data_IF_184449281905
#
_entry.id   IF_184449281905
#
_cell.length_a   1.000
_cell.length_b   1.000
_cell.length_c   1.000
_cell.angle_alpha   90.00
_cell.angle_beta   90.00
_cell.angle_gamma   90.00
#
_symmetry.space_group_name_H-M   'P 1'
#
loop_
_entity.id
_entity.type
_entity.pdbx_description
1 polymer ?
#
# COMPACT_ATOMS: atom_id res chain seq x y z
N UNK A 1 -28.88 -12.56 -2.48
CA UNK A 1 -27.73 -12.48 -3.62
C UNK A 1 -27.58 -11.12 -3.83
N UNK A 2 -26.37 -11.31 -3.11
CA UNK A 2 -25.68 -10.21 -2.49
C UNK A 2 -25.05 -8.87 -3.15
N UNK A 3 -25.77 -8.09 -4.33
CA UNK A 3 -25.19 -6.94 -5.10
C UNK A 3 -23.86 -7.03 -5.08
N UNK A 4 -22.96 -7.37 -5.83
CA UNK A 4 -21.20 -6.79 -5.19
C UNK A 4 -21.50 -5.50 -6.17
N UNK A 5 -21.55 -4.17 -5.49
CA UNK A 5 -21.07 -2.82 -6.07
C UNK A 5 -19.49 -3.13 -6.15
N UNK A 6 -19.06 -3.21 -7.68
CA UNK A 6 -18.25 -3.10 -8.64
C UNK A 6 -18.00 -1.78 -8.88
N UNK A 7 -16.71 -1.28 -8.08
CA UNK A 7 -16.04 0.20 -8.06
C UNK A 7 -15.77 -0.23 -9.94
N UNK A 8 -16.43 1.35 -10.19
CA UNK A 8 -15.71 1.77 -11.44
C UNK A 8 -14.36 1.77 -11.72
N UNK A 9 -14.51 1.94 -13.58
CA UNK A 9 -12.84 1.28 -13.77
C UNK A 9 -11.84 2.83 -13.36
N UNK A 10 -12.84 3.76 -13.53
CA UNK A 10 -12.13 5.29 -13.09
C UNK A 10 -11.59 5.30 -12.08
N UNK A 11 -12.61 5.34 -11.01
CA UNK A 11 -12.52 5.67 -9.62
C UNK A 11 -11.34 4.08 -9.03
N UNK A 12 -11.40 3.40 -9.21
CA UNK A 12 -9.79 2.44 -9.25
C UNK A 12 -8.65 3.21 -9.86
N UNK A 13 -8.82 3.60 -11.09
CA UNK A 13 -7.20 3.76 -11.36
C UNK A 13 -7.25 5.06 -10.43
N UNK A 14 -7.85 5.93 -10.46
CA UNK A 14 -7.96 7.20 -9.15
C UNK A 14 -7.57 7.09 -8.22
N UNK A 15 -7.70 5.81 -7.31
CA UNK A 15 -7.99 5.57 -6.37
C UNK A 15 -5.81 4.79 -5.88
N UNK A 16 -6.11 3.87 -7.62
CA UNK A 16 -4.51 3.45 -7.63
C UNK A 16 -3.45 4.50 -7.90
N UNK A 17 -3.90 5.88 -8.59
CA UNK A 17 -2.64 6.54 -8.76
C UNK A 17 -2.43 7.54 -7.50
N UNK A 18 -3.53 7.69 -6.65
CA UNK A 18 -3.46 8.19 -5.52
C UNK A 18 -2.55 7.64 -4.48
N UNK A 19 -2.92 6.46 -4.35
CA UNK A 19 -1.93 5.34 -3.41
C UNK A 19 -1.02 5.62 -3.95
N UNK A 20 -0.38 5.10 -5.12
CA UNK A 20 0.52 5.47 -6.02
C UNK A 20 1.31 6.65 -5.67
N UNK A 21 0.88 7.66 -5.70
CA UNK A 21 1.53 8.98 -5.92
C UNK A 21 2.19 8.85 -4.49
N UNK A 22 1.64 8.82 -3.47
CA UNK A 22 1.59 9.02 -1.76
C UNK A 22 2.84 8.10 -1.62
N UNK A 23 2.94 6.65 -2.16
CA UNK A 23 4.29 6.05 -1.59
C UNK A 23 5.17 6.74 -2.51
N UNK A 24 5.42 6.93 -3.87
CA UNK A 24 6.30 7.88 -4.69
C UNK A 24 6.78 9.04 -3.90
N UNK A 25 5.90 9.49 -3.42
CA UNK A 25 6.12 10.66 -2.49
C UNK A 25 6.89 10.53 -1.54
N UNK A 26 6.33 9.99 -0.73
CA UNK A 26 7.48 9.28 0.22
C UNK A 26 8.56 8.30 0.24
N UNK A 27 9.10 7.76 -1.01
CA UNK A 27 10.02 7.27 -1.19
C UNK A 27 10.91 8.70 -1.98
N UNK A 28 10.33 9.69 -2.44
CA UNK A 28 10.89 10.61 -2.39
C UNK A 28 11.82 11.63 -1.03
N UNK A 29 10.50 11.62 -0.14
CA UNK A 29 11.21 12.07 1.08
C UNK A 29 12.13 11.36 1.94
N UNK A 30 12.27 10.15 1.70
CA UNK A 30 12.93 9.20 3.01
C UNK A 30 14.47 9.11 1.78
N UNK A 31 14.33 9.24 0.70
CA UNK A 31 15.71 9.55 -0.02
C UNK A 31 16.83 10.12 0.05
N UNK A 32 15.96 11.74 0.56
CA UNK A 32 16.93 12.61 0.45
C UNK A 32 16.85 12.31 2.47
N UNK A 33 16.27 11.89 3.52
CA UNK A 33 16.65 11.80 4.60
C UNK A 33 16.16 10.84 4.89
N UNK A 34 17.09 9.52 4.76
CA UNK A 34 17.08 8.21 5.06
C UNK A 34 17.09 7.84 6.51
N UNK A 35 17.54 8.63 7.20
CA UNK A 35 17.82 8.40 8.98
C UNK A 35 16.70 9.00 9.62
N UNK A 36 16.46 7.97 11.01
CA UNK A 36 15.35 8.27 12.15
C UNK A 36 14.45 8.76 11.38
N UNK A 37 13.68 9.46 12.20
CA UNK A 37 11.83 9.28 12.08
C UNK A 37 11.48 9.39 10.37
N UNK A 38 12.11 9.92 9.68
CA UNK A 38 11.54 9.98 8.08
C UNK A 38 11.35 8.26 7.88
N UNK A 39 12.75 7.92 8.10
CA UNK A 39 12.92 6.59 7.87
C UNK A 39 12.25 5.32 8.29
N UNK A 40 11.52 5.59 9.17
CA UNK A 40 10.32 4.76 10.22
C UNK A 40 8.98 5.30 9.53
N UNK A 41 8.80 6.87 9.05
CA UNK A 41 7.31 6.92 8.91
C UNK A 41 7.29 6.28 7.47
N UNK A 42 8.50 6.30 6.25
CA UNK A 42 8.65 5.41 5.18
C UNK A 42 7.93 3.73 5.62
N UNK A 43 8.77 3.62 6.59
CA UNK A 43 8.66 1.91 6.57
C UNK A 43 7.08 1.77 7.24
N UNK A 44 6.42 3.00 8.15
CA UNK A 44 4.93 2.57 8.26
C UNK A 44 3.76 2.41 7.16
N UNK A 45 4.52 3.71 6.02
CA UNK A 45 3.48 3.76 4.91
C UNK A 45 3.41 2.28 4.07
N UNK A 46 5.12 1.74 3.57
CA UNK A 46 5.12 0.85 2.91
C UNK A 46 4.97 -0.67 3.77
N UNK A 47 4.62 -0.38 4.73
CA UNK A 47 4.01 -1.84 5.77
C UNK A 47 2.73 -1.87 5.46
N UNK A 48 2.07 -0.67 5.56
CA UNK A 48 0.37 -0.33 5.48
C UNK A 48 0.04 -1.15 3.77
N UNK A 49 1.04 -0.65 2.59
CA UNK A 49 1.02 -0.74 1.46
C UNK A 49 0.80 -1.83 0.75
N UNK A 50 1.93 -2.61 1.14
CA UNK A 50 2.77 -4.28 1.75
C UNK A 50 1.65 -4.83 1.74
N UNK A 51 0.82 -4.63 2.85
CA UNK A 51 -0.02 -5.90 3.77
C UNK A 51 -1.27 -5.57 2.97
N UNK A 52 -1.37 -4.14 2.63
CA UNK A 52 -2.96 -4.49 1.98
C UNK A 52 -3.14 -5.28 0.66
N UNK A 53 -1.55 -5.16 0.04
CA UNK A 53 -1.85 -5.94 -1.76
C UNK A 53 -2.32 -7.49 -1.19
N UNK A 54 -1.85 -8.05 0.16
CA UNK A 54 -2.76 -9.69 0.48
C UNK A 54 -4.41 -9.30 0.40
N UNK A 55 -4.97 -8.01 0.87
CA UNK A 55 -6.40 -8.34 1.00
C UNK A 55 -6.86 -8.39 -0.47
N UNK A 56 -5.69 -7.45 -1.70
CA UNK A 56 -6.52 -8.20 -3.21
C UNK A 56 -6.21 -9.31 -3.51
N UNK A 57 -5.03 -10.23 -2.87
CA UNK A 57 -4.86 -11.64 -2.86
C UNK A 57 -5.85 -12.22 -2.27
N UNK A 58 -5.91 -12.00 -1.34
CA UNK A 58 -7.04 -13.02 -0.35
C UNK A 58 -8.56 -12.80 -1.06
N UNK A 59 -8.88 -11.58 -1.77
CA UNK A 59 -10.55 -11.13 -1.80
C UNK A 59 -10.45 -12.12 -3.23
N UNK A 60 -9.78 -11.98 -3.81
CA UNK A 60 -9.91 -12.78 -5.43
C UNK A 60 -9.94 -14.56 -5.55
N UNK A 61 -8.82 -14.86 -4.10
CA UNK A 61 -8.73 -16.21 -3.67
C UNK A 61 -10.23 -16.87 -2.98
N UNK A 62 -10.76 -16.01 -2.15
CA UNK A 62 -11.98 -16.05 -1.42
C UNK A 62 -13.31 -16.12 -2.74
N UNK A 63 -13.42 -14.99 -3.11
CA UNK A 63 -14.00 -14.83 -4.48
C UNK A 63 -13.97 -15.93 -5.66
N UNK A 64 -13.11 -16.63 -5.63
CA UNK A 64 -12.54 -17.53 -7.11
C UNK A 64 -12.88 -16.44 -8.14
N UNK A 65 -11.95 -15.14 -7.92
CA UNK A 65 -12.65 -14.56 -8.72
C UNK A 65 -11.73 -13.12 -9.06
N UNK A 66 -11.45 -12.42 -10.29
CA UNK A 66 -10.83 -11.25 -10.29
C UNK A 66 -11.04 -10.24 -9.38
N UNK A 67 -10.60 -9.47 -8.91
CA UNK A 67 -10.31 -8.36 -8.17
C UNK A 67 -9.46 -7.09 -9.01
N UNK A 68 -9.67 -6.14 -9.60
CA UNK A 68 -8.98 -4.79 -10.10
C UNK A 68 -7.79 -4.42 -9.46
N UNK A 69 -7.57 -4.91 -8.09
CA UNK A 69 -6.29 -4.71 -7.52
C UNK A 69 -5.06 -6.10 -7.59
N UNK A 70 -5.96 -7.15 -7.83
CA UNK A 70 -4.57 -8.35 -8.17
C UNK A 70 -3.66 -8.50 -8.62
N UNK A 71 -3.96 -7.81 -10.08
CA UNK A 71 -2.48 -7.76 -11.17
C UNK A 71 -1.69 -6.95 -10.26
N UNK A 72 -1.95 -6.08 -10.16
CA UNK A 72 -1.07 -4.72 -9.77
C UNK A 72 -0.39 -5.15 -8.25
N UNK A 73 -1.22 -5.90 -7.19
CA UNK A 73 -0.84 -6.37 -5.94
C UNK A 73 0.47 -6.99 -6.67
N UNK A 74 0.24 -8.10 -7.47
CA UNK A 74 1.13 -9.11 -7.33
C UNK A 74 2.50 -8.65 -8.62
N UNK A 75 2.00 -8.25 -9.25
CA UNK A 75 3.15 -7.76 -10.50
C UNK A 75 3.64 -6.50 -10.28
N UNK A 76 3.43 -6.08 -8.87
CA UNK A 76 4.18 -4.17 -8.85
C UNK A 76 4.30 -4.57 -6.90
N UNK A 77 3.09 -4.57 -6.38
CA UNK A 77 3.00 -3.51 -5.11
C UNK A 77 4.40 -4.76 -4.37
N UNK A 78 3.76 -5.99 -4.14
CA UNK A 78 4.80 -7.40 -3.68
C UNK A 78 6.09 -7.01 -3.67
N UNK A 79 6.40 -7.09 -5.19
CA UNK A 79 8.22 -6.87 -5.51
C UNK A 79 8.62 -5.92 -5.09
N UNK A 80 8.15 -4.71 -5.21
CA UNK A 80 9.05 -3.28 -5.22
C UNK A 80 9.04 -3.49 -3.74
N UNK A 81 7.87 -3.64 -2.61
CA UNK A 81 7.68 -3.47 -1.73
C UNK A 81 8.66 -4.37 -1.05
N UNK A 82 8.66 -6.08 -1.38
CA UNK A 82 10.10 -6.35 -0.86
C UNK A 82 11.37 -6.29 -0.84
N UNK A 83 11.80 -5.73 -2.12
CA UNK A 83 12.90 -4.36 -3.01
C UNK A 83 13.24 -3.92 -1.45
N UNK A 84 12.21 -2.80 -1.26
CA UNK A 84 12.60 -1.77 -0.54
C UNK A 84 12.31 -1.91 1.02
N UNK A 85 11.98 -3.24 1.69
CA UNK A 85 12.43 -3.56 2.84
C UNK A 85 13.74 -4.19 3.00
N UNK A 86 14.06 -4.95 1.93
CA UNK A 86 15.63 -5.37 1.85
C UNK A 86 16.35 -4.24 2.23
N UNK A 87 16.14 -3.17 1.36
CA UNK A 87 16.91 -2.18 2.05
C UNK A 87 17.06 -1.47 3.41
N UNK A 88 15.77 -1.32 3.63
CA UNK A 88 15.89 -0.72 4.80
C UNK A 88 16.58 -1.71 5.93
N UNK A 89 16.43 -3.17 5.51
CA UNK A 89 17.20 -4.02 6.32
C UNK A 89 18.68 -3.87 6.13
N UNK A 90 19.02 -3.57 4.91
CA UNK A 90 20.53 -3.93 4.76
C UNK A 90 21.17 -2.80 5.05
N UNK A 91 20.42 -1.64 5.43
CA UNK A 91 20.46 -0.24 6.16
C UNK A 91 20.32 -0.12 7.29
N UNK A 92 20.30 -1.15 7.76
CA UNK A 92 19.93 -0.78 9.86
C UNK A 92 18.82 -0.18 10.10
N UNK A 93 18.26 0.55 8.96
CA UNK A 93 16.90 1.32 9.41
C UNK A 93 15.90 0.76 10.09
N UNK A 94 15.43 -0.48 9.53
CA UNK A 94 14.86 -1.78 10.42
C UNK A 94 15.30 -3.09 10.94
N UNK A 95 14.86 -3.27 11.88
CA UNK A 95 15.61 -5.00 12.37
C UNK A 95 14.07 -5.59 12.45
N UNK A 96 13.78 -6.43 12.92
CA UNK A 96 13.01 -7.51 12.63
C UNK A 96 11.58 -7.06 13.63
N UNK A 97 11.72 -6.67 14.57
CA UNK A 97 10.82 -6.23 15.86
C UNK A 97 10.33 -4.59 15.14
N UNK A 98 11.03 -3.72 14.51
CA UNK A 98 10.39 -2.45 13.84
C UNK A 98 9.90 -2.80 12.52
N UNK A 99 10.00 -3.43 11.77
CA UNK A 99 9.74 -4.07 10.68
C UNK A 99 7.86 -4.72 11.04
N UNK A 100 8.13 -5.48 11.91
CA UNK A 100 6.54 -5.64 12.39
C UNK A 100 5.93 -4.53 12.93
N UNK A 101 6.31 -4.01 13.48
CA UNK A 101 5.78 -2.87 14.33
C UNK A 101 5.47 -2.14 13.43
N UNK A 102 6.07 -1.54 12.56
CA UNK A 102 5.81 -0.37 11.54
C UNK A 102 4.93 -0.62 10.38
N UNK A 103 4.84 -1.89 10.26
CA UNK A 103 3.90 -2.91 9.22
C UNK A 103 2.72 -2.78 10.26
N UNK A 104 2.08 -3.15 10.91
CA UNK A 104 1.04 -3.09 11.75
C UNK A 104 0.58 -1.67 11.91
N UNK A 105 1.43 -0.59 12.38
CA UNK A 105 1.08 0.63 12.45
C UNK A 105 0.98 0.96 11.07
N UNK A 106 1.34 0.53 9.86
CA UNK A 106 1.05 0.66 8.72
C UNK A 106 -0.45 0.50 8.36
N UNK A 107 -0.89 -1.10 8.80
CA UNK A 107 -2.36 -1.26 8.47
C UNK A 107 -3.40 -0.07 9.29
N UNK A 108 -3.18 0.36 10.33
CA UNK A 108 -3.72 1.53 10.91
C UNK A 108 -3.80 3.06 9.70
N UNK A 109 -2.40 3.22 9.79
CA UNK A 109 -2.49 4.47 9.13
C UNK A 109 -2.72 4.45 7.90
N UNK A 110 -3.00 3.15 6.87
CA UNK A 110 -2.69 3.12 5.58
C UNK A 110 -4.58 3.04 5.21
N UNK A 111 -5.01 2.22 6.14
CA UNK A 111 -6.81 2.30 5.92
C UNK A 111 -7.48 3.74 5.88
N UNK A 112 -7.20 4.66 6.46
CA UNK A 112 -7.98 5.85 6.13
C UNK A 112 -7.70 6.53 5.02
N UNK A 113 -6.41 6.22 4.69
CA UNK A 113 -5.50 6.82 3.35
C UNK A 113 -6.55 5.93 2.06
N UNK A 114 -6.51 5.34 2.41
CA UNK A 114 -7.44 3.69 1.13
C UNK A 114 -8.78 4.76 1.30
N UNK A 115 -9.64 4.63 2.24
CA UNK A 115 -10.90 5.05 2.10
C UNK A 115 -11.06 6.74 1.75
N UNK A 116 -9.91 7.51 2.13
CA UNK A 116 -9.76 8.69 1.62
C UNK A 116 -9.15 8.88 0.16
N UNK A 117 -8.39 7.83 -0.41
CA UNK A 117 -8.14 7.74 -2.15
C UNK A 117 -9.63 7.63 -2.96
N UNK A 118 -10.71 6.84 -2.48
CA UNK A 118 -11.64 6.34 -3.01
C UNK A 118 -12.68 7.23 -2.26
N UNK A 119 -12.90 7.95 -1.65
CA UNK A 119 -13.88 9.63 -1.69
C UNK A 119 -13.07 10.05 -2.52
N UNK A 120 -12.38 10.34 -2.50
CA UNK A 120 -11.34 11.49 -3.57
C UNK A 120 -11.93 11.11 -5.43
N UNK A 121 -11.69 9.63 -4.95
CA UNK A 121 -12.24 9.01 -6.48
C UNK A 121 -13.57 8.58 -7.00
N UNK A 122 -14.50 9.09 -5.45
CA UNK A 122 -15.82 8.98 -6.01
C UNK A 122 -16.49 10.54 -6.02
N UNK A 123 -16.06 11.50 -5.59
CA UNK A 123 -16.19 12.77 -5.78
C UNK A 123 -16.02 13.44 -6.82
N UNK A 124 -15.38 12.75 -8.02
CA UNK A 124 -15.49 13.27 -9.29
C UNK A 124 -16.39 12.72 -9.88
N UNK A 125 -17.73 12.10 -9.72
CA UNK A 125 -18.58 11.32 -9.92
C UNK A 125 -19.27 12.59 -11.28
#
# INVERSE_FOLDING_TARGET
>A
MIAIHSTPTREFVVAVLAVGSLLFAMTAVATQRPTGVWGLLFAVFLGGYFLHAFLHVGQSVLLRGYTPGVVTAVGVVVPVSAYLYRLLFETGILDGRLALTTALLGIVVFFPVVLGAHRLASLRR
#
